data_IF_836527461578
#
_entry.id   IF_836527461578
#
_cell.length_a   1.000
_cell.length_b   1.000
_cell.length_c   1.000
_cell.angle_alpha   90.00
_cell.angle_beta   90.00
_cell.angle_gamma   90.00
#
_symmetry.space_group_name_H-M   'P 1'
#
loop_
_entity.id
_entity.type
_entity.pdbx_description
1 polymer ?
#
# COMPACT_ATOMS: atom_id res chain seq x y z
N UNK A 1 -5.32 66.21 -5.55
CA UNK A 1 -5.57 64.65 -5.51
C UNK A 1 -5.39 63.95 -6.38
N UNK A 2 -4.06 62.89 -6.42
CA UNK A 2 -4.31 62.05 -7.10
C UNK A 2 -3.66 60.48 -6.54
N UNK A 3 -4.67 59.53 -6.79
CA UNK A 3 -4.81 58.30 -6.80
C UNK A 3 -3.36 57.68 -6.70
N UNK A 4 -2.27 57.15 -6.28
CA UNK A 4 -1.85 55.88 -5.85
C UNK A 4 -2.75 54.49 -6.72
N UNK A 5 -2.27 53.89 -7.24
CA UNK A 5 -2.54 52.38 -7.55
C UNK A 5 -1.86 51.82 -7.18
N UNK A 6 -1.35 50.73 -5.73
CA UNK A 6 -0.99 50.10 -5.29
C UNK A 6 -1.38 48.53 -6.50
N UNK A 7 -0.56 48.31 -7.00
CA UNK A 7 -0.47 46.95 -7.97
C UNK A 7 0.15 46.37 -6.90
N UNK A 8 -0.25 45.35 -6.14
CA UNK A 8 -0.26 43.84 -5.43
C UNK A 8 0.33 43.12 -6.57
N UNK A 9 1.34 42.72 -6.43
CA UNK A 9 1.73 41.54 -7.45
C UNK A 9 1.84 40.58 -6.31
N UNK A 10 0.57 39.74 -6.49
CA UNK A 10 0.40 38.52 -6.23
C UNK A 10 1.36 37.29 -6.56
N UNK A 11 2.77 37.10 -6.06
CA UNK A 11 3.89 36.20 -6.84
C UNK A 11 3.32 34.88 -5.69
N UNK A 12 2.47 34.24 -6.70
CA UNK A 12 2.05 32.71 -6.42
C UNK A 12 3.43 32.09 -6.23
N UNK A 13 3.89 31.92 -5.44
CA UNK A 13 4.84 30.49 -5.26
C UNK A 13 4.09 29.54 -5.56
N UNK A 14 5.00 29.22 -7.00
CA UNK A 14 4.19 27.48 -7.19
C UNK A 14 5.17 26.82 -6.76
N UNK A 15 5.05 26.02 -5.55
CA UNK A 15 5.75 25.02 -4.80
C UNK A 15 5.97 23.99 -6.06
N UNK A 16 6.76 23.96 -6.91
CA UNK A 16 6.78 22.60 -7.62
C UNK A 16 7.34 21.82 -6.27
N UNK A 17 6.51 20.69 -6.24
CA UNK A 17 6.91 19.69 -5.76
C UNK A 17 7.33 18.29 -6.50
N UNK A 18 8.28 18.16 -6.68
CA UNK A 18 9.47 16.95 -7.39
C UNK A 18 8.30 15.70 -6.97
N UNK A 19 8.53 15.30 -8.34
CA UNK A 19 7.40 14.14 -9.14
C UNK A 19 8.04 13.11 -8.62
N UNK A 20 6.82 12.16 -7.97
CA UNK A 20 7.29 11.20 -7.33
C UNK A 20 8.41 10.40 -7.63
N UNK A 21 9.17 9.57 -6.64
CA UNK A 21 9.99 9.03 -7.42
C UNK A 21 9.38 7.81 -8.43
N UNK A 22 10.37 7.27 -9.14
CA UNK A 22 9.78 5.74 -9.53
C UNK A 22 9.83 4.51 -8.94
N UNK A 23 9.04 3.52 -9.43
CA UNK A 23 8.87 2.15 -8.37
C UNK A 23 9.55 1.15 -8.72
N UNK A 24 10.96 1.04 -8.73
CA UNK A 24 11.85 0.00 -9.45
C UNK A 24 11.88 -0.97 -8.20
N UNK A 25 11.69 -2.30 -8.88
CA UNK A 25 12.39 -3.64 -8.23
C UNK A 25 13.49 -3.79 -9.39
N UNK A 26 14.81 -4.13 -8.73
CA UNK A 26 15.94 -4.75 -8.98
C UNK A 26 16.25 -5.63 -8.68
N UNK A 27 16.16 -6.57 -9.82
CA UNK A 27 16.94 -8.21 -9.50
C UNK A 27 18.15 -8.23 -8.83
N UNK A 28 18.76 -9.60 -8.22
CA UNK A 28 20.20 -9.66 -7.89
C UNK A 28 21.03 -9.56 -8.83
N UNK A 29 20.83 -9.87 -10.19
CA UNK A 29 21.28 -10.11 -11.20
C UNK A 29 20.80 -11.36 -12.18
N UNK A 30 20.77 -11.42 -13.24
CA UNK A 30 20.25 -12.35 -14.05
C UNK A 30 19.33 -13.67 -13.41
N UNK A 31 17.83 -12.24 -12.58
CA UNK A 31 16.83 -13.56 -12.27
C UNK A 31 15.73 -14.06 -13.68
N UNK A 32 15.68 -15.15 -13.81
CA UNK A 32 15.34 -16.08 -14.64
C UNK A 32 13.64 -16.02 -14.73
N UNK A 33 13.23 -16.26 -15.67
CA UNK A 33 11.49 -17.25 -16.06
C UNK A 33 12.39 -18.42 -15.20
N UNK A 34 10.54 -19.20 -15.05
CA UNK A 34 11.08 -20.64 -14.49
C UNK A 34 11.49 -21.51 -15.32
N UNK A 35 11.74 -22.78 -15.23
CA UNK A 35 11.98 -23.59 -15.83
C UNK A 35 10.96 -24.75 -16.29
N UNK A 36 9.40 -24.33 -15.63
CA UNK A 36 8.32 -24.64 -15.94
C UNK A 36 7.10 -23.06 -15.87
N UNK A 37 6.19 -23.92 -17.03
CA UNK A 37 4.74 -22.66 -17.17
C UNK A 37 4.52 -22.28 -15.24
N UNK A 38 4.30 -20.96 -15.37
CA UNK A 38 3.73 -20.75 -14.10
C UNK A 38 3.46 -19.00 -13.85
N UNK A 39 2.59 -18.44 -13.13
CA UNK A 39 2.86 -17.15 -12.60
C UNK A 39 4.36 -16.74 -11.70
N UNK A 40 4.78 -15.55 -12.23
CA UNK A 40 6.13 -14.98 -11.57
C UNK A 40 5.43 -13.64 -11.18
N UNK A 41 6.18 -13.52 -9.95
CA UNK A 41 5.53 -12.17 -9.14
C UNK A 41 7.20 -11.55 -8.59
N UNK A 42 7.34 -10.67 -9.92
CA UNK A 42 8.41 -9.73 -10.25
C UNK A 42 8.62 -8.37 -9.00
N UNK A 43 7.92 -7.68 -9.09
CA UNK A 43 7.67 -6.83 -8.03
C UNK A 43 5.80 -6.51 -7.47
N UNK A 44 6.12 -6.48 -6.14
CA UNK A 44 4.79 -6.33 -5.29
C UNK A 44 5.64 -4.84 -5.00
N UNK A 45 5.42 -3.70 -5.36
CA UNK A 45 5.71 -2.46 -4.76
C UNK A 45 5.30 -2.15 -3.53
N UNK A 46 5.16 -3.19 -3.01
CA UNK A 46 4.78 -3.12 -1.48
C UNK A 46 3.75 -1.68 -0.85
N UNK A 47 3.45 -0.55 -1.87
CA UNK A 47 2.81 0.50 -2.03
C UNK A 47 2.06 0.51 -2.89
N UNK A 48 0.83 0.22 -2.94
CA UNK A 48 0.09 0.96 -4.50
C UNK A 48 0.35 2.71 -4.48
N UNK A 49 0.34 2.89 -5.20
CA UNK A 49 1.09 4.18 -5.99
C UNK A 49 -0.18 4.92 -5.60
N UNK A 50 0.60 6.46 -5.44
CA UNK A 50 -0.34 7.88 -5.76
C UNK A 50 -1.16 7.20 -7.01
N UNK A 51 -3.10 7.58 -7.06
CA UNK A 51 -3.67 8.01 -8.32
C UNK A 51 -3.27 8.36 -9.59
N UNK A 52 -3.13 8.05 -10.79
CA UNK A 52 -1.83 8.82 -11.92
C UNK A 52 -2.16 7.75 -13.09
N UNK A 53 -1.16 8.15 -13.44
CA UNK A 53 -0.59 7.67 -14.82
C UNK A 53 1.58 6.98 -14.87
N UNK A 54 1.19 5.71 -14.53
CA UNK A 54 2.43 5.15 -14.67
C UNK A 54 2.93 4.34 -15.65
N UNK A 55 4.24 4.97 -16.47
CA UNK A 55 5.09 3.97 -17.34
C UNK A 55 5.43 3.00 -17.07
N UNK A 56 4.67 1.45 -17.68
CA UNK A 56 5.19 -0.07 -16.82
C UNK A 56 6.80 -0.36 -17.37
N UNK A 57 7.69 -0.48 -16.91
CA UNK A 57 9.23 -1.06 -17.38
C UNK A 57 9.60 -1.64 -17.10
N UNK A 58 10.59 -2.34 -17.79
CA UNK A 58 11.39 -3.25 -17.54
C UNK A 58 12.85 -3.19 -18.29
N UNK A 59 13.99 -3.87 -17.19
CA UNK A 59 15.32 -4.02 -17.79
C UNK A 59 15.52 -5.75 -18.09
N UNK A 60 15.70 -6.07 -19.27
CA UNK A 60 15.94 -7.60 -19.49
C UNK A 60 16.13 -7.80 -20.88
N UNK A 61 16.68 -9.48 -21.11
CA UNK A 61 17.31 -10.30 -21.91
C UNK A 61 16.24 -11.41 -22.47
N UNK A 62 16.31 -11.86 -23.29
CA UNK A 62 16.10 -13.16 -24.02
C UNK A 62 16.89 -13.98 -24.38
N UNK A 63 17.49 -15.26 -24.18
CA UNK A 63 18.05 -16.16 -24.73
C UNK A 63 17.56 -16.84 -26.41
N UNK A 64 16.14 -16.33 -26.61
CA UNK A 64 15.71 -16.49 -28.19
C UNK A 64 14.81 -15.45 -28.43
N UNK A 65 14.33 -15.35 -29.67
CA UNK A 65 13.94 -14.82 -30.04
C UNK A 65 12.41 -14.92 -29.43
N UNK A 66 11.56 -13.46 -28.56
CA UNK A 66 10.51 -13.83 -28.23
C UNK A 66 9.74 -12.32 -28.23
N UNK A 67 8.83 -12.74 -27.25
CA UNK A 67 8.00 -11.40 -26.89
C UNK A 67 7.73 -11.51 -25.69
N UNK A 68 8.25 -10.54 -24.90
CA UNK A 68 7.90 -10.81 -23.38
C UNK A 68 6.77 -9.99 -22.79
N UNK A 69 5.77 -10.76 -22.04
CA UNK A 69 4.63 -9.92 -21.57
C UNK A 69 4.16 -9.43 -20.53
N UNK A 70 4.37 -8.16 -19.85
CA UNK A 70 4.15 -7.43 -18.11
C UNK A 70 2.79 -7.13 -18.09
N UNK A 71 2.83 -8.06 -17.20
CA UNK A 71 0.87 -7.48 -16.21
C UNK A 71 1.29 -6.80 -15.25
N UNK A 72 0.16 -6.36 -14.70
CA UNK A 72 -0.29 -5.55 -13.74
C UNK A 72 -1.87 -5.83 -13.19
N UNK A 73 -1.66 -6.87 -12.12
CA UNK A 73 -3.02 -7.71 -11.14
C UNK A 73 -2.88 -6.97 -9.76
N UNK A 74 -4.14 -7.10 -9.54
CA UNK A 74 -4.83 -6.86 -8.11
C UNK A 74 -3.84 -8.26 -7.39
N UNK A 75 -3.00 -7.66 -6.45
CA UNK A 75 -2.17 -8.46 -5.37
C UNK A 75 -3.20 -9.04 -4.48
N UNK A 76 -4.13 -9.00 -4.45
CA UNK A 76 -5.19 -9.78 -3.77
C UNK A 76 -6.18 -10.77 -4.25
N UNK A 77 -6.89 -10.38 -5.47
CA UNK A 77 -7.87 -10.76 -6.27
C UNK A 77 -7.11 -11.35 -7.53
N UNK A 78 -5.91 -10.89 -8.09
CA UNK A 78 -5.37 -11.86 -9.45
C UNK A 78 -6.18 -10.99 -10.48
N UNK A 79 -6.94 -10.33 -10.33
CA UNK A 79 -7.89 -9.23 -11.63
C UNK A 79 -6.21 -8.65 -12.27
N UNK A 80 -6.73 -8.55 -13.47
CA UNK A 80 -5.50 -7.95 -14.38
C UNK A 80 -6.38 -6.65 -14.74
N UNK A 81 -5.41 -5.61 -14.36
CA UNK A 81 -5.72 -4.65 -15.09
C UNK A 81 -5.09 -3.91 -15.93
N UNK A 82 -3.43 -4.40 -16.49
CA UNK A 82 -2.70 -3.97 -17.26
C UNK A 82 -2.35 -4.86 -17.90
N UNK A 83 -1.94 -4.81 -19.36
CA UNK A 83 -1.23 -6.18 -20.22
C UNK A 83 -0.17 -5.38 -21.22
N UNK A 84 0.82 -5.05 -21.19
CA UNK A 84 1.77 -4.93 -22.60
C UNK A 84 2.92 -5.79 -22.72
N UNK A 85 3.50 -5.69 -23.65
CA UNK A 85 3.97 -6.68 -24.40
C UNK A 85 5.03 -6.41 -25.31
N UNK A 86 6.19 -6.54 -25.22
CA UNK A 86 7.66 -6.30 -26.31
C UNK A 86 8.45 -6.91 -26.89
N UNK A 87 9.24 -6.70 -27.99
CA UNK A 87 9.73 -7.65 -29.07
C UNK A 87 11.29 -7.58 -27.95
N UNK A 88 11.92 -8.86 -27.41
CA UNK A 88 13.26 -8.62 -27.07
C UNK A 88 14.14 -9.23 -27.61
N UNK A 89 15.43 -8.64 -27.09
CA UNK A 89 16.58 -8.90 -28.26
C UNK A 89 17.66 -9.89 -26.85
N UNK A 90 18.84 -10.17 -27.30
CA UNK A 90 19.71 -11.05 -26.56
C UNK A 90 20.29 -10.36 -25.74
N UNK A 91 20.52 -8.85 -26.07
CA UNK A 91 21.34 -8.07 -24.96
C UNK A 91 20.32 -7.36 -23.46
N UNK A 92 20.62 -7.08 -22.74
CA UNK A 92 19.87 -6.39 -21.70
C UNK A 92 19.25 -5.27 -22.38
N UNK A 93 18.38 -4.90 -22.20
CA UNK A 93 17.75 -3.19 -23.01
C UNK A 93 16.49 -2.97 -21.97
N UNK A 94 16.34 -1.96 -21.49
CA UNK A 94 15.06 -0.92 -21.55
C UNK A 94 13.92 -0.78 -22.30
N UNK A 95 13.01 -1.43 -21.94
CA UNK A 95 11.23 -1.73 -22.37
C UNK A 95 10.91 -0.62 -21.71
N UNK A 96 9.77 0.17 -22.40
CA UNK A 96 8.61 0.33 -22.08
C UNK A 96 7.40 -0.55 -22.51
N UNK A 97 5.99 -0.92 -21.20
CA UNK A 97 5.44 -1.81 -21.81
C UNK A 97 3.81 -0.97 -22.08
N UNK A 98 3.99 0.21 -21.88
CA UNK A 98 2.65 0.94 -21.78
C UNK A 98 2.80 2.28 -20.78
N UNK A 99 1.58 2.35 -20.71
CA UNK A 99 1.16 3.48 -19.35
C UNK A 99 -0.41 2.45 -18.71
N UNK A 100 -0.16 2.39 -17.63
CA UNK A 100 -1.12 2.18 -16.28
C UNK A 100 -1.86 3.61 -16.17
N UNK A 101 -2.61 3.72 -16.35
CA UNK A 101 -4.26 4.31 -15.42
C UNK A 101 -4.22 3.50 -14.22
N UNK A 102 -3.92 4.39 -13.17
CA UNK A 102 -3.65 3.95 -12.27
C UNK A 102 -5.12 4.58 -10.75
N UNK A 103 -6.02 4.04 -10.34
CA UNK A 103 -7.22 4.28 -10.00
C UNK A 103 -6.84 5.17 -8.16
N UNK A 104 -5.52 4.10 -7.85
CA UNK A 104 -5.11 3.58 -6.16
C UNK A 104 -6.76 2.94 -5.85
N UNK A 105 -7.08 2.11 -6.06
CA UNK A 105 -7.99 1.69 -5.35
C UNK A 105 -7.61 -0.22 -5.15
N UNK A 106 -6.69 -0.52 -5.86
CA UNK A 106 -6.18 -2.19 -6.03
C UNK A 106 -4.37 -1.86 -5.22
N UNK A 107 -4.37 -3.27 -4.23
CA UNK A 107 -2.42 -3.00 -4.49
C UNK A 107 -1.90 -3.92 -5.84
N UNK A 108 -0.95 -2.86 -6.00
CA UNK A 108 -0.37 -3.38 -7.57
C UNK A 108 0.36 -4.45 -7.40
N UNK A 109 0.43 -5.83 -8.26
CA UNK A 109 1.53 -6.70 -8.34
C UNK A 109 1.92 -6.65 -9.68
N UNK A 110 3.27 -6.55 -10.06
CA UNK A 110 3.40 -7.02 -11.67
C UNK A 110 4.05 -7.92 -11.57
N UNK A 111 3.65 -9.17 -12.76
CA UNK A 111 3.64 -10.50 -13.00
C UNK A 111 3.87 -10.47 -14.14
N UNK A 112 4.51 -11.59 -14.39
CA UNK A 112 4.31 -12.35 -15.77
C UNK A 112 3.81 -14.25 -15.55
N UNK A 113 3.86 -14.34 -17.38
CA UNK A 113 3.19 -15.46 -17.54
C UNK A 113 4.27 -16.22 -18.93
N UNK A 114 5.40 -15.69 -19.18
CA UNK A 114 6.21 -16.09 -20.10
C UNK A 114 6.78 -17.17 -20.26
N UNK A 115 7.06 -18.14 -21.26
CA UNK A 115 7.80 -18.94 -21.18
C UNK A 115 9.19 -19.20 -21.10
N UNK A 116 9.83 -20.07 -20.29
CA UNK A 116 11.25 -20.15 -20.08
C UNK A 116 12.31 -18.93 -20.80
N UNK A 117 13.64 -19.00 -20.54
CA UNK A 117 14.39 -17.86 -21.31
C UNK A 117 14.28 -16.90 -21.54
N UNK A 118 13.66 -15.65 -20.39
CA UNK A 118 14.21 -14.48 -19.76
C UNK A 118 14.58 -14.05 -18.99
N UNK A 119 15.59 -13.42 -18.60
CA UNK A 119 16.12 -12.89 -17.99
C UNK A 119 16.02 -11.37 -17.39
N UNK A 120 15.40 -10.87 -16.45
CA UNK A 120 15.21 -9.64 -15.72
C UNK A 120 15.86 -9.12 -14.29
N UNK A 121 16.36 -8.02 -15.10
CA UNK A 121 17.45 -7.41 -14.31
C UNK A 121 16.15 -6.40 -13.26
N UNK A 122 15.27 -5.37 -13.99
CA UNK A 122 14.52 -4.61 -13.04
C UNK A 122 12.81 -4.48 -13.76
N UNK A 123 12.02 -4.64 -12.96
CA UNK A 123 10.54 -3.85 -13.67
C UNK A 123 9.95 -2.88 -12.57
N UNK A 124 9.46 -2.16 -13.33
CA UNK A 124 9.00 -0.58 -12.39
C UNK A 124 7.73 -0.15 -12.83
N UNK A 125 7.53 0.94 -12.18
CA UNK A 125 6.53 1.81 -12.57
C UNK A 125 7.21 3.36 -12.57
N UNK A 126 7.41 4.45 -13.90
CA UNK A 126 7.76 5.62 -13.86
C UNK A 126 6.48 6.47 -13.49
N UNK A 127 6.08 7.73 -12.51
CA UNK A 127 4.88 8.07 -12.73
C UNK A 127 5.47 9.50 -14.03
N UNK A 128 4.20 9.46 -14.96
CA UNK A 128 4.31 9.94 -16.13
C UNK A 128 3.02 11.42 -15.39
N UNK A 129 2.33 11.38 -15.08
CA UNK A 129 1.21 12.47 -14.28
C UNK A 129 0.52 11.63 -13.49
N UNK A 130 1.06 11.81 -12.19
CA UNK A 130 0.46 11.99 -11.36
C UNK A 130 0.21 13.15 -10.14
N UNK A 131 -1.18 13.87 -9.75
CA UNK A 131 -1.57 14.80 -9.22
C UNK A 131 -0.89 14.66 -7.89
N UNK A 132 -0.65 16.08 -7.17
CA UNK A 132 -0.77 16.24 -5.47
C UNK A 132 -1.72 15.89 -4.58
N UNK A 133 -1.19 14.92 -3.83
CA UNK A 133 -2.79 14.21 -2.58
C UNK A 133 -2.81 14.95 -1.90
N UNK A 134 -3.83 16.14 -1.10
CA UNK A 134 -3.70 16.69 -0.14
C UNK A 134 -3.35 15.24 1.37
N UNK A 135 -2.88 16.42 2.47
CA UNK A 135 -2.67 16.18 3.27
C UNK A 135 -3.84 14.95 4.18
N UNK A 136 -3.67 13.80 4.57
CA UNK A 136 -4.64 13.21 4.78
C UNK A 136 -4.09 12.67 6.48
N UNK A 137 -4.54 13.55 7.48
CA UNK A 137 -4.04 13.16 8.82
C UNK A 137 -4.94 12.36 9.95
N UNK A 138 -5.98 11.91 8.99
CA UNK A 138 -6.89 11.18 9.73
C UNK A 138 -7.89 10.41 8.89
N UNK A 139 -8.60 9.12 9.69
CA UNK A 139 -9.77 8.93 8.39
C UNK A 139 -10.66 8.13 9.69
N UNK A 140 -12.21 8.53 9.68
CA UNK A 140 -13.52 8.17 10.09
C UNK A 140 -13.71 6.34 10.25
N UNK A 141 -13.99 5.65 10.75
CA UNK A 141 -14.15 4.16 10.81
C UNK A 141 -15.72 4.23 10.32
N UNK A 142 -16.30 5.50 10.45
CA UNK A 142 -18.15 5.44 9.90
C UNK A 142 -18.97 5.13 9.04
N UNK A 143 -17.67 4.69 8.05
CA UNK A 143 -17.92 3.99 6.85
C UNK A 143 -17.15 2.71 6.17
N UNK A 144 -17.71 1.61 5.67
CA UNK A 144 -16.63 0.99 4.80
C UNK A 144 -15.92 1.68 3.82
N UNK A 145 -16.49 2.77 2.68
CA UNK A 145 -15.55 3.53 1.89
C UNK A 145 -14.89 3.91 2.28
N UNK A 146 -13.36 3.71 0.75
CA UNK A 146 -11.88 3.75 0.98
C UNK A 146 -11.29 2.59 1.78
N UNK A 147 -11.91 2.38 2.24
CA UNK A 147 -11.17 0.94 3.26
C UNK A 147 -11.11 -0.08 2.48
N UNK A 148 -9.73 -0.95 2.34
CA UNK A 148 -9.50 -1.81 1.90
C UNK A 148 -9.38 -2.92 2.28
N UNK A 149 -10.68 -4.39 1.67
CA UNK A 149 -10.05 -5.38 2.96
C UNK A 149 -8.89 -6.22 2.34
N UNK A 150 -8.21 -6.51 2.83
CA UNK A 150 -7.04 -7.44 2.52
C UNK A 150 -7.33 -8.91 2.59
N UNK A 151 -7.51 -9.51 1.55
CA UNK A 151 -7.68 -11.02 1.23
C UNK A 151 -9.23 -11.49 1.37
N UNK A 152 -9.20 -12.24 2.00
CA UNK A 152 -10.75 -12.85 2.29
C UNK A 152 -11.29 -12.12 3.31
N UNK A 153 -10.86 -10.68 3.67
CA UNK A 153 -11.32 -10.48 4.78
C UNK A 153 -12.50 -9.44 4.46
N UNK A 154 -13.75 -9.25 5.30
CA UNK A 154 -14.97 -8.67 5.13
C UNK A 154 -14.88 -7.44 5.81
N UNK A 155 -15.22 -6.09 5.12
CA UNK A 155 -15.77 -4.77 6.09
C UNK A 155 -16.78 -4.74 5.72
N UNK A 156 -17.31 -4.01 6.87
CA UNK A 156 -18.56 -3.28 6.98
C UNK A 156 -18.81 -2.31 8.17
N UNK A 157 -19.65 -1.29 7.83
CA UNK A 157 -19.70 -0.13 9.25
C UNK A 157 -20.41 -0.48 10.13
N UNK A 158 -20.47 -0.26 11.30
CA UNK A 158 -21.21 -1.06 12.51
C UNK A 158 -21.62 0.30 12.82
N UNK A 159 -22.90 0.98 12.56
CA UNK A 159 -23.62 2.13 13.37
C UNK A 159 -23.79 2.24 14.57
N UNK A 160 -24.21 1.00 15.14
CA UNK A 160 -24.19 0.78 16.46
C UNK A 160 -23.39 0.45 17.52
N UNK A 161 -21.63 -0.17 17.09
CA UNK A 161 -21.22 -0.45 17.71
C UNK A 161 -19.94 0.10 17.45
N UNK A 162 -19.70 1.42 18.37
CA UNK A 162 -18.70 3.00 17.75
C UNK A 162 -18.42 3.01 19.11
N UNK A 163 -17.10 3.84 19.21
CA UNK A 163 -16.38 4.57 20.23
C UNK A 163 -16.82 6.01 20.27
N UNK A 164 -16.37 6.85 18.86
CA UNK A 164 -17.21 8.27 18.04
C UNK A 164 -17.59 8.21 16.95
N UNK A 165 -18.28 9.47 16.54
CA UNK A 165 -18.30 9.53 15.53
C UNK A 165 -19.89 8.39 15.24
N UNK A 166 -20.28 8.22 13.92
CA UNK A 166 -21.50 7.55 13.47
C UNK A 166 -21.43 6.36 13.23
N UNK A 167 -20.44 5.38 13.27
CA UNK A 167 -20.19 4.03 13.50
C UNK A 167 -18.65 3.95 13.31
N UNK A 168 -18.18 2.16 12.99
CA UNK A 168 -17.06 1.88 13.59
C UNK A 168 -16.90 1.14 12.28
N UNK A 169 -15.48 0.40 11.66
CA UNK A 169 -15.36 -0.49 10.54
C UNK A 169 -15.23 -1.57 11.44
N UNK A 170 -16.24 -2.55 10.89
CA UNK A 170 -16.33 -3.92 11.56
C UNK A 170 -15.14 -4.88 10.78
N UNK A 171 -14.34 -5.40 10.79
CA UNK A 171 -13.08 -6.46 10.26
C UNK A 171 -13.58 -7.91 10.55
N UNK A 172 -13.96 -8.54 9.47
CA UNK A 172 -13.85 -9.66 9.92
C UNK A 172 -12.85 -10.83 8.68
N UNK A 173 -11.97 -11.74 9.98
CA UNK A 173 -11.39 -12.50 8.82
C UNK A 173 -11.35 -13.88 9.44
N UNK A 174 -11.92 -14.41 8.23
CA UNK A 174 -12.12 -15.87 8.21
C UNK A 174 -11.05 -16.98 8.10
N UNK A 175 -11.72 -17.97 9.18
CA UNK A 175 -10.21 -19.27 9.41
C UNK A 175 -9.61 -19.86 7.70
N UNK A 176 -8.54 -19.15 7.71
CA UNK A 176 -7.94 -19.87 6.46
C UNK A 176 -6.59 -20.39 7.10
N UNK A 177 -5.72 -21.85 6.83
CA UNK A 177 -4.99 -22.81 6.91
C UNK A 177 -3.35 -21.89 6.11
N UNK A 178 -2.15 -21.63 6.84
CA UNK A 178 -1.19 -20.84 6.15
C UNK A 178 -1.17 -19.56 5.20
N UNK A 179 -2.31 -18.66 6.08
CA UNK A 179 -2.52 -17.19 5.48
C UNK A 179 -1.25 -16.35 6.41
N UNK A 180 -0.09 -15.71 5.70
CA UNK A 180 0.75 -14.37 6.40
C UNK A 180 0.04 -13.21 7.09
N UNK A 181 0.29 -12.69 7.79
CA UNK A 181 -0.33 -11.50 8.74
C UNK A 181 -0.58 -10.52 7.59
N UNK A 182 0.18 -10.43 6.89
CA UNK A 182 0.20 -9.28 5.92
C UNK A 182 -0.67 -9.61 4.88
N UNK A 183 -1.44 -10.38 4.88
CA UNK A 183 -2.21 -10.82 4.24
C UNK A 183 -3.90 -10.03 4.12
N UNK A 184 -3.89 -10.12 5.77
CA UNK A 184 -5.34 -10.06 6.53
C UNK A 184 -5.62 -8.71 7.31
N UNK A 185 -7.24 -8.52 7.24
CA UNK A 185 -7.23 -7.57 7.90
C UNK A 185 -7.92 -6.22 6.89
N UNK A 186 -7.77 -4.96 7.37
CA UNK A 186 -7.76 -3.69 7.00
C UNK A 186 -7.19 -3.13 6.38
N UNK A 187 -6.98 -2.27 5.39
CA UNK A 187 -5.95 -1.07 4.85
C UNK A 187 -7.01 0.03 4.87
N UNK A 188 -6.21 1.08 5.00
CA UNK A 188 -7.05 2.68 5.00
C UNK A 188 -5.43 3.55 4.11
N UNK A 189 -5.78 3.78 2.65
CA UNK A 189 -5.46 4.97 2.04
C UNK A 189 -5.33 6.42 3.01
N UNK A 190 -4.11 6.68 3.22
CA UNK A 190 -3.68 8.04 3.65
C UNK A 190 -2.95 8.98 3.54
N UNK A 191 -2.85 10.15 3.02
CA UNK A 191 -1.81 10.69 2.04
C UNK A 191 -0.56 11.70 3.71
N UNK A 192 -0.02 11.16 3.88
CA UNK A 192 0.56 12.15 4.98
C UNK A 192 1.96 12.32 5.06
N UNK A 193 2.44 13.48 4.49
CA UNK A 193 3.59 14.08 4.38
C UNK A 193 4.61 13.33 5.40
N UNK A 194 4.24 13.52 6.57
CA UNK A 194 4.91 13.25 7.96
C UNK A 194 4.14 12.74 9.05
N UNK A 195 4.41 11.71 9.76
CA UNK A 195 3.54 11.22 10.68
C UNK A 195 5.18 11.12 12.01
N UNK A 196 4.62 10.97 13.38
CA UNK A 196 5.33 10.53 14.66
C UNK A 196 4.21 10.20 15.30
N UNK A 197 3.25 10.04 15.33
CA UNK A 197 2.51 8.83 16.12
C UNK A 197 1.44 8.01 14.95
N UNK A 198 1.07 7.23 15.55
CA UNK A 198 -0.17 6.57 14.90
C UNK A 198 -1.37 6.36 16.23
N UNK A 199 -2.70 6.61 16.18
CA UNK A 199 -3.55 6.11 16.93
C UNK A 199 -4.91 6.03 16.28
N UNK A 200 -5.60 5.21 17.13
CA UNK A 200 -7.06 4.65 16.40
C UNK A 200 -7.70 3.90 17.97
N UNK A 201 -8.92 3.56 18.37
CA UNK A 201 -9.38 2.90 18.85
C UNK A 201 -9.58 1.45 18.15
N UNK A 202 -9.56 0.31 19.24
CA UNK A 202 -9.83 -1.03 18.54
C UNK A 202 -10.70 -1.74 19.99
N UNK A 203 -11.60 -2.58 19.17
CA UNK A 203 -12.75 -3.42 20.14
C UNK A 203 -12.29 -5.05 19.28
N UNK A 204 -11.96 -6.16 20.09
CA UNK A 204 -12.08 -7.06 19.76
C UNK A 204 -13.20 -8.00 20.40
N UNK A 205 -14.41 -8.71 19.60
CA UNK A 205 -15.39 -8.99 19.95
C UNK A 205 -15.53 -10.29 20.56
N UNK A 206 -14.10 -11.50 20.45
CA UNK A 206 -13.72 -12.44 20.47
C UNK A 206 -11.90 -12.39 21.31
N UNK A 207 -11.53 -13.47 21.85
CA UNK A 207 -10.26 -13.40 22.31
C UNK A 207 -9.65 -12.42 21.76
N UNK A 208 -8.89 -11.41 22.39
CA UNK A 208 -7.78 -10.37 21.58
C UNK A 208 -6.73 -11.67 20.92
N UNK A 209 -6.22 -10.98 19.69
CA UNK A 209 -5.57 -11.50 19.06
C UNK A 209 -3.99 -10.60 18.66
N UNK A 210 -2.61 -10.68 18.65
CA UNK A 210 -1.44 -9.79 18.16
C UNK A 210 -2.17 -9.10 17.18
N UNK A 211 -1.32 -8.09 16.93
CA UNK A 211 -1.76 -7.38 15.91
C UNK A 211 -0.18 -7.02 15.18
N UNK A 212 -0.52 -6.75 13.93
CA UNK A 212 0.47 -5.94 13.34
C UNK A 212 0.10 -4.62 12.81
N UNK A 213 0.78 -3.48 12.74
CA UNK A 213 0.82 -2.67 12.59
C UNK A 213 1.29 -1.54 11.19
N UNK A 214 1.23 -2.10 9.73
CA UNK A 214 1.91 -1.45 8.94
C UNK A 214 1.63 0.18 8.68
N UNK A 215 3.22 0.83 8.70
CA UNK A 215 3.31 2.50 8.46
C UNK A 215 3.76 2.34 6.33
N UNK A 216 2.42 2.59 5.60
CA UNK A 216 3.22 2.22 4.11
C UNK A 216 3.43 3.61 3.92
N UNK A 217 4.97 3.72 3.78
CA UNK A 217 5.20 4.94 3.08
C UNK A 217 5.71 4.72 1.73
N UNK A 218 6.11 5.41 0.67
CA UNK A 218 6.09 5.88 -0.55
C UNK A 218 7.51 5.43 -1.04
N UNK A 219 8.45 5.24 -0.16
CA UNK A 219 9.74 4.23 -0.67
C UNK A 219 10.32 3.19 0.14
N UNK A 220 9.50 2.87 1.70
CA UNK A 220 10.18 2.41 2.67
C UNK A 220 8.81 2.25 3.44
N UNK A 221 7.95 1.38 3.97
CA UNK A 221 6.99 0.51 4.89
C UNK A 221 8.11 0.02 6.02
N UNK A 222 7.31 0.56 7.45
CA UNK A 222 8.08 -0.50 8.42
C UNK A 222 7.13 -1.09 9.19
N UNK A 223 6.60 -2.09 10.06
CA UNK A 223 5.95 -2.67 10.95
C UNK A 223 6.40 -2.77 12.06
N UNK A 224 5.10 -2.76 13.18
CA UNK A 224 5.30 -2.94 14.46
C UNK A 224 4.31 -3.96 14.88
N UNK A 225 4.69 -4.86 15.51
CA UNK A 225 3.35 -5.89 16.25
C UNK A 225 3.52 -5.29 17.53
N UNK A 226 1.97 -5.71 17.85
CA UNK A 226 2.11 -5.57 19.42
C UNK A 226 1.10 -6.02 20.25
N UNK A 227 0.94 -7.06 21.30
CA UNK A 227 -0.01 -7.66 21.84
C UNK A 227 -1.30 -7.04 22.81
N UNK A 228 -1.97 -7.40 22.44
CA UNK A 228 -2.86 -6.71 23.56
C UNK A 228 -2.98 -6.40 24.47
N UNK A 229 -2.49 -7.88 25.47
CA UNK A 229 -2.62 -7.90 27.02
C UNK A 229 -1.23 -6.63 26.89
N UNK A 230 -0.26 -6.50 26.59
CA UNK A 230 0.50 -5.42 26.63
C UNK A 230 0.27 -4.21 26.65
N UNK A 231 -0.83 -4.14 25.80
CA UNK A 231 -1.98 -2.64 26.58
C UNK A 231 -3.39 -2.50 26.80
N UNK A 232 -3.34 -3.83 27.63
CA UNK A 232 -4.28 -4.05 28.75
C UNK A 232 -6.06 -3.93 28.21
N UNK A 233 -5.51 -4.45 26.38
CA UNK A 233 -6.82 -4.82 25.59
C UNK A 233 -7.36 -6.44 26.13
N UNK A 234 -8.91 -6.05 26.39
CA UNK A 234 -9.37 -7.12 26.78
C UNK A 234 -11.15 -7.08 25.58
N UNK A 235 -11.32 -8.73 25.95
CA UNK A 235 -12.65 -8.53 24.77
C UNK A 235 -13.50 -7.79 25.09
N UNK A 236 -14.45 -6.98 24.04
CA UNK A 236 -15.67 -6.34 24.52
C UNK A 236 -15.57 -5.12 25.18
N UNK A 237 -14.01 -4.95 24.88
CA UNK A 237 -13.94 -3.57 25.94
C UNK A 237 -13.43 -2.14 24.34
N UNK A 238 -13.32 -1.19 24.16
CA UNK A 238 -12.49 0.02 23.43
C UNK A 238 -11.20 0.33 24.22
N UNK A 239 -10.23 0.23 23.24
CA UNK A 239 -9.12 0.71 24.26
C UNK A 239 -8.43 1.75 22.84
N UNK A 240 -7.86 2.50 23.33
CA UNK A 240 -6.95 3.63 22.38
C UNK A 240 -5.74 2.83 22.28
N UNK A 241 -5.16 2.88 21.04
CA UNK A 241 -3.78 2.47 20.99
C UNK A 241 -3.25 3.62 20.45
N UNK A 242 -1.81 3.69 21.00
CA UNK A 242 -1.06 5.10 20.57
C UNK A 242 0.13 4.28 20.22
N UNK A 243 0.93 4.24 18.84
CA UNK A 243 1.96 3.81 18.90
C UNK A 243 3.14 5.00 18.18
N UNK A 244 4.02 5.36 18.92
CA UNK A 244 5.44 6.26 18.44
C UNK A 244 6.16 5.51 17.37
N UNK A 245 5.94 6.25 15.91
CA UNK A 245 6.80 6.15 14.80
C UNK A 245 8.65 5.16 15.48
N UNK A 246 8.65 5.73 16.40
CA UNK A 246 10.17 5.12 17.33
C UNK A 246 9.96 3.64 16.77
N UNK A 247 8.58 3.22 17.49
CA UNK A 247 8.71 2.10 17.76
C UNK A 247 8.24 0.80 16.27
N UNK A 248 8.28 1.66 15.34
CA UNK A 248 8.16 0.69 13.95
C UNK A 248 9.86 0.64 13.70
N UNK A 249 10.05 -0.57 13.12
CA UNK A 249 11.27 -1.07 12.36
C UNK A 249 11.94 -0.47 11.15
N UNK A 250 12.08 1.17 10.99
CA UNK A 250 12.52 1.75 10.24
C UNK A 250 14.13 1.44 10.23
N UNK A 251 14.85 1.70 9.14
CA UNK A 251 16.39 1.23 8.64
C UNK A 251 17.23 3.39 8.23
N UNK A 252 17.81 3.76 8.47
CA UNK A 252 18.10 3.71 10.09
C UNK A 252 16.95 4.24 10.89
N UNK A 253 16.71 3.85 11.91
CA UNK A 253 15.56 4.29 13.19
C UNK A 253 15.85 5.83 13.13
N UNK A 254 13.96 5.95 13.24
CA UNK A 254 13.64 7.49 13.16
C UNK A 254 12.58 7.67 14.07
N UNK A 255 12.29 8.52 14.37
CA UNK A 255 11.15 9.72 15.35
C UNK A 255 9.85 10.06 14.12
N UNK A 256 10.43 10.16 12.67
CA UNK A 256 9.35 10.56 11.80
C UNK A 256 9.19 9.56 11.08
N UNK A 257 8.00 9.52 10.43
CA UNK A 257 7.89 8.69 8.91
C UNK A 257 7.52 9.48 8.18
N UNK A 258 7.94 9.29 6.78
CA UNK A 258 7.73 10.27 5.94
C UNK A 258 6.88 9.61 4.76
N UNK A 259 6.07 10.66 4.23
CA UNK A 259 5.48 10.03 2.76
C UNK A 259 4.33 9.02 2.61
N UNK A 260 3.68 8.46 3.95
CA UNK A 260 2.98 7.92 4.27
C UNK A 260 1.50 7.83 3.04
N UNK A 261 1.02 6.73 2.40
CA UNK A 261 0.67 6.31 1.36
C UNK A 261 -0.47 5.50 2.12
N UNK A 262 -0.70 4.85 3.56
CA UNK A 262 -1.55 4.34 4.30
C UNK A 262 -0.99 3.65 5.09
N UNK A 263 -2.35 3.10 5.92
CA UNK A 263 -1.96 2.11 7.53
C UNK A 263 -2.36 0.82 6.90
N UNK A 264 -1.91 -0.38 7.47
CA UNK A 264 -2.22 -1.62 7.36
C UNK A 264 -2.44 -1.80 8.66
N UNK A 265 -4.07 -2.32 9.14
CA UNK A 265 -4.42 -3.34 10.78
C UNK A 265 -4.45 -4.75 10.74
N UNK A 266 -4.20 -5.81 10.87
CA UNK A 266 -3.42 -7.00 11.03
C UNK A 266 -3.36 -7.97 11.81
N UNK A 267 -4.59 -8.74 12.24
CA UNK A 267 -4.54 -9.62 13.14
C UNK A 267 -3.55 -10.46 13.02
N UNK A 268 -2.92 -11.57 14.08
CA UNK A 268 -2.50 -12.40 13.51
C UNK A 268 -3.43 -13.36 13.97
N UNK A 269 -4.11 -14.51 13.03
CA UNK A 269 -5.29 -15.29 13.19
C UNK A 269 -4.91 -16.20 13.26
N UNK A 270 -4.10 -16.59 13.13
CA UNK A 270 -3.58 -18.22 13.32
C UNK A 270 -4.27 -19.32 13.17
N UNK A 271 -5.26 -19.21 12.13
CA UNK A 271 -6.18 -19.96 11.53
C UNK A 271 -7.39 -20.15 12.43
N UNK A 272 -7.69 -18.96 13.04
CA UNK A 272 -8.99 -18.81 13.56
C UNK A 272 -9.67 -17.51 13.01
N UNK A 273 -10.85 -17.42 13.14
CA UNK A 273 -11.63 -16.61 13.18
C UNK A 273 -11.69 -15.20 13.57
N UNK A 274 -10.94 -14.33 12.84
CA UNK A 274 -10.80 -13.13 14.07
C UNK A 274 -12.18 -12.11 13.84
N UNK A 275 -12.65 -11.57 14.77
CA UNK A 275 -13.53 -9.92 14.39
C UNK A 275 -13.25 -9.10 15.51
N UNK A 276 -13.61 -7.80 15.03
CA UNK A 276 -12.63 -7.04 15.63
C UNK A 276 -13.04 -5.14 14.67
N UNK A 277 -13.21 -4.27 15.31
CA UNK A 277 -13.56 -3.32 15.68
C UNK A 277 -12.57 -2.32 15.35
N UNK A 278 -12.43 -0.82 14.29
CA UNK A 278 -11.23 -0.12 14.25
C UNK A 278 -12.14 1.04 14.33
N UNK A 279 -12.16 1.90 15.06
CA UNK A 279 -12.24 3.35 15.11
C UNK A 279 -11.62 4.32 15.17
N UNK A 280 -11.87 6.01 14.55
CA UNK A 280 -11.24 7.18 14.67
C UNK A 280 -8.88 6.99 14.64
N UNK A 281 -9.00 6.40 12.90
CA UNK A 281 -7.43 6.00 12.96
C UNK A 281 -6.89 7.86 12.91
N UNK A 282 -5.91 7.85 13.04
CA UNK A 282 -5.22 9.21 13.49
C UNK A 282 -3.70 9.39 13.30
N UNK A 283 -2.85 9.59 12.44
CA UNK A 283 -1.61 10.11 12.22
C UNK A 283 -1.03 11.32 12.60
N UNK A 284 -0.27 11.40 13.29
CA UNK A 284 -0.18 13.03 14.12
C UNK A 284 1.54 13.35 13.69
#
# INVERSE_FOLDING_TARGET
MKSAIIILCLLSAAVLHAAPPGYVWHGKGDQSTRDKDGIYVWFVPGLSPLPGDYKVVGRLRSGHSGTFTLRAVDNFTGAERFSGAVKTSAAYADYEFGTLHYDGSWPIRLVDWNAPGYYIESVGLIPVNVPSVPEVRGSSADSSDGWIPMYHTKLAADPNMKKEGRGSLLVTVEPKSNVPWYDVGAMRRLNAAKATMISFWIRFDDTPKPVWIQLIGGKESAVMRFRPEEFGIVRGEWKLVELPVSSFHFKPERDVATDIRGVAICPETGKEKCVFRIDDLLLE
#
